data_IF_465539272995
#
_entry.id   IF_465539272995
#
_cell.length_a   1.000
_cell.length_b   1.000
_cell.length_c   1.000
_cell.angle_alpha   90.00
_cell.angle_beta   90.00
_cell.angle_gamma   90.00
#
_symmetry.space_group_name_H-M   'P 1'
#
loop_
_entity.id
_entity.type
_entity.pdbx_description
1 polymer ?
#
# COMPACT_ATOMS: atom_id res chain seq x y z
N UNK A 1 0.32 -15.80 -13.98
CA UNK A 1 -0.78 -15.12 -15.20
C UNK A 1 0.39 -14.50 -16.33
N UNK A 2 -0.15 -14.21 -17.49
CA UNK A 2 1.45 -13.71 -18.22
C UNK A 2 0.33 -12.80 -19.63
N UNK A 3 0.05 -12.01 -20.03
CA UNK A 3 -0.62 -10.82 -20.80
C UNK A 3 -0.01 -9.85 -21.74
N UNK A 4 -0.32 -9.52 -22.49
CA UNK A 4 -0.12 -8.11 -22.94
C UNK A 4 -1.15 -7.36 -22.57
N UNK A 5 -0.64 -5.61 -22.33
CA UNK A 5 -1.67 -5.03 -21.88
C UNK A 5 -0.94 -3.63 -22.31
N UNK A 6 -1.30 -2.45 -21.90
CA UNK A 6 -0.69 -0.65 -22.26
C UNK A 6 -0.89 -0.45 -20.58
N UNK A 7 0.37 0.86 -20.59
CA UNK A 7 0.20 1.56 -19.83
C UNK A 7 -0.98 2.59 -20.40
N UNK A 8 -2.38 2.80 -19.28
CA UNK A 8 -3.54 4.14 -19.68
C UNK A 8 -3.42 5.10 -18.71
N UNK A 9 -3.79 5.93 -18.92
CA UNK A 9 -3.86 7.18 -17.94
C UNK A 9 -5.70 7.31 -17.66
N UNK A 10 -6.24 8.08 -16.33
CA UNK A 10 -7.16 8.21 -16.35
C UNK A 10 -7.73 9.76 -17.30
N UNK A 11 -8.48 10.02 -17.93
CA UNK A 11 -8.79 11.64 -18.49
C UNK A 11 -10.24 12.11 -17.34
N UNK A 12 -9.65 13.56 -17.59
CA UNK A 12 -10.56 14.41 -16.85
C UNK A 12 -10.29 14.80 -15.29
N UNK A 13 -11.95 15.55 -14.93
CA UNK A 13 -11.58 16.56 -13.54
C UNK A 13 -11.32 15.30 -12.06
N UNK A 14 -11.99 14.25 -12.90
CA UNK A 14 -11.82 12.94 -11.87
C UNK A 14 -10.58 12.48 -11.55
N UNK A 15 -9.41 12.60 -12.50
CA UNK A 15 -8.23 12.37 -12.47
C UNK A 15 -7.12 12.61 -10.95
N UNK A 16 -8.13 12.58 -10.00
CA UNK A 16 -7.70 12.33 -8.65
C UNK A 16 -6.51 11.72 -8.70
N UNK A 17 -5.27 11.96 -7.84
CA UNK A 17 -3.78 11.43 -7.31
C UNK A 17 -3.75 9.86 -7.75
N UNK A 18 -4.60 8.93 -8.52
CA UNK A 18 -3.88 7.81 -9.26
C UNK A 18 -4.40 7.69 -10.70
N UNK A 19 -3.53 8.59 -11.73
CA UNK A 19 -4.25 8.04 -13.15
C UNK A 19 -4.13 7.68 -13.61
N UNK A 20 -2.63 6.63 -13.21
CA UNK A 20 -2.14 5.62 -14.11
C UNK A 20 -2.79 4.56 -13.99
N UNK A 21 -2.54 3.50 -14.75
CA UNK A 21 -3.42 1.92 -14.43
C UNK A 21 -2.50 1.23 -16.06
N UNK A 22 -2.92 -0.03 -15.48
CA UNK A 22 -3.35 -1.49 -16.55
C UNK A 22 -4.10 -1.45 -16.95
N UNK A 23 -4.46 -1.88 -17.71
CA UNK A 23 -6.24 -3.03 -17.59
C UNK A 23 -5.99 -4.40 -17.78
N UNK A 24 -6.97 -4.96 -17.21
CA UNK A 24 -6.16 -6.60 -17.02
C UNK A 24 -7.23 -6.97 -18.09
N UNK A 25 -6.97 -7.71 -18.69
CA UNK A 25 -8.02 -8.49 -19.78
C UNK A 25 -9.10 -9.40 -19.48
N UNK A 26 -10.51 -9.27 -19.78
CA UNK A 26 -11.28 -10.46 -19.54
C UNK A 26 -11.20 -11.74 -19.15
N UNK A 27 -10.16 -12.62 -19.66
CA UNK A 27 -9.97 -13.69 -19.67
C UNK A 27 -8.71 -13.88 -18.35
N UNK A 28 -7.80 -13.35 -17.85
CA UNK A 28 -7.19 -13.01 -16.84
C UNK A 28 -7.85 -12.59 -15.51
N UNK A 29 -8.90 -11.29 -16.05
CA UNK A 29 -9.96 -10.91 -15.00
C UNK A 29 -10.66 -12.24 -14.26
N UNK A 30 -11.48 -12.83 -15.40
CA UNK A 30 -12.29 -13.82 -14.69
C UNK A 30 -11.41 -14.87 -13.80
N UNK A 31 -10.03 -15.39 -14.01
CA UNK A 31 -9.18 -16.06 -13.21
C UNK A 31 -9.42 -15.65 -11.99
N UNK A 32 -8.88 -13.74 -12.14
CA UNK A 32 -8.50 -13.20 -10.55
C UNK A 32 -9.62 -13.28 -10.13
N UNK A 33 -10.80 -12.97 -10.09
CA UNK A 33 -12.06 -12.70 -9.60
C UNK A 33 -12.65 -14.24 -8.62
N UNK A 34 -12.56 -15.38 -9.70
CA UNK A 34 -12.72 -16.45 -9.28
C UNK A 34 -11.40 -17.06 -7.95
N UNK A 35 -10.61 -16.69 -7.89
CA UNK A 35 -9.45 -16.78 -6.50
C UNK A 35 -10.05 -15.70 -5.87
N UNK A 36 -10.53 -14.54 -6.04
CA UNK A 36 -10.87 -13.65 -4.65
C UNK A 36 -9.28 -13.17 -4.65
N UNK A 37 -9.05 -12.68 -6.15
CA UNK A 37 -7.51 -12.00 -5.12
C UNK A 37 -7.43 -10.25 -5.62
N UNK A 38 -7.25 -9.90 -3.88
CA UNK A 38 -7.31 -8.41 -4.01
C UNK A 38 -6.17 -7.39 -4.97
N UNK A 39 -5.07 -8.80 -4.61
CA UNK A 39 -3.03 -8.44 -4.75
C UNK A 39 -3.38 -9.32 -5.17
N UNK A 40 -2.01 -8.89 -6.24
CA UNK A 40 -0.88 -9.29 -6.98
C UNK A 40 0.60 -8.67 -6.91
N UNK A 41 1.73 -9.56 -7.06
CA UNK A 41 2.85 -9.56 -7.76
C UNK A 41 2.42 -9.53 -8.75
N UNK A 42 3.51 -8.11 -9.59
CA UNK A 42 3.45 -8.37 -10.55
C UNK A 42 4.85 -7.65 -11.29
N UNK A 43 5.58 -8.24 -12.69
CA UNK A 43 6.18 -8.27 -13.23
C UNK A 43 5.90 -7.34 -14.76
N UNK A 44 6.55 -6.38 -14.81
CA UNK A 44 6.03 -5.42 -16.12
C UNK A 44 7.65 -5.40 -16.94
N UNK A 45 7.57 -5.56 -17.88
CA UNK A 45 8.24 -6.00 -18.88
C UNK A 45 9.79 -6.66 -18.74
N UNK A 46 9.60 -8.06 -17.61
CA UNK A 46 10.52 -8.44 -17.07
C UNK A 46 10.94 -7.96 -16.10
N UNK A 47 10.58 -6.12 -15.16
CA UNK A 47 10.83 -6.03 -14.25
C UNK A 47 10.81 -7.30 -12.70
N UNK A 48 11.91 -6.64 -11.92
CA UNK A 48 11.66 -7.35 -10.40
C UNK A 48 10.14 -7.25 -9.90
N UNK A 49 9.32 -8.38 -9.61
CA UNK A 49 8.43 -8.42 -8.73
C UNK A 49 8.36 -7.15 -7.87
N UNK A 50 6.66 -6.55 -7.95
CA UNK A 50 5.94 -5.46 -7.64
C UNK A 50 4.72 -5.83 -6.97
N UNK A 51 4.42 -5.33 -6.23
CA UNK A 51 2.91 -5.41 -5.50
C UNK A 51 2.33 -4.63 -5.81
N UNK A 52 0.98 -4.54 -6.40
CA UNK A 52 -0.36 -3.79 -7.44
C UNK A 52 -1.33 -4.24 -6.42
N UNK A 53 -2.51 -3.39 -6.12
CA UNK A 53 -3.51 -3.81 -5.96
C UNK A 53 -4.53 -3.62 -7.15
N UNK A 54 -5.46 -4.73 -7.64
CA UNK A 54 -6.53 -4.75 -8.22
C UNK A 54 -7.44 -3.95 -7.93
N UNK A 55 -7.74 -2.89 -8.86
CA UNK A 55 -9.08 -2.00 -8.58
C UNK A 55 -10.29 -2.77 -9.91
N UNK A 56 -11.06 -2.79 -9.12
CA UNK A 56 -12.29 -3.29 -9.94
C UNK A 56 -13.40 -2.27 -10.53
N UNK A 57 -14.00 -2.02 -11.77
CA UNK A 57 -14.66 -1.19 -11.77
C UNK A 57 -15.78 -1.91 -12.90
N UNK A 58 -17.19 -1.26 -13.36
CA UNK A 58 -17.73 -1.68 -13.96
C UNK A 58 -17.68 -2.03 -15.56
N UNK A 59 -16.74 -0.96 -16.05
CA UNK A 59 -16.10 -1.15 -17.39
C UNK A 59 -15.16 -2.36 -17.38
N UNK A 60 -13.76 -1.83 -16.41
CA UNK A 60 -12.84 -2.96 -16.69
C UNK A 60 -12.00 -3.15 -15.24
N UNK A 61 -11.52 -4.24 -14.96
CA UNK A 61 -10.33 -4.46 -13.75
C UNK A 61 -9.03 -4.14 -14.47
N UNK A 62 -8.53 -3.61 -13.15
CA UNK A 62 -6.51 -2.88 -13.96
C UNK A 62 -6.01 -2.75 -12.22
N UNK A 63 -4.76 -2.50 -12.36
CA UNK A 63 -3.65 -2.57 -11.54
C UNK A 63 -3.50 -0.82 -11.70
N UNK A 64 -3.19 -0.56 -10.31
CA UNK A 64 -2.54 0.85 -10.15
C UNK A 64 -1.11 0.74 -10.42
N UNK A 65 -1.17 2.11 -11.15
CA UNK A 65 0.79 2.01 -11.11
C UNK A 65 1.10 3.47 -10.72
N UNK A 66 2.05 3.14 -9.95
CA UNK A 66 2.82 4.80 -9.56
C UNK A 66 3.43 5.85 -10.37
N UNK A 67 3.46 6.94 -10.32
CA UNK A 67 4.19 7.51 -11.19
C UNK A 67 5.98 7.50 -10.95
N UNK A 68 6.23 6.75 -9.90
CA UNK A 68 7.47 6.80 -9.28
C UNK A 68 7.99 5.26 -10.12
N UNK A 69 7.07 4.25 -10.00
CA UNK A 69 6.95 3.16 -10.85
C UNK A 69 7.34 3.43 -12.47
N UNK A 70 6.29 3.92 -12.85
CA UNK A 70 6.61 4.34 -14.26
C UNK A 70 7.76 4.79 -14.58
N UNK A 71 8.38 6.06 -14.14
CA UNK A 71 9.76 6.28 -13.92
C UNK A 71 10.90 5.80 -14.29
N UNK A 72 10.32 4.89 -12.85
CA UNK A 72 12.10 3.79 -12.79
C UNK A 72 11.81 3.22 -14.11
N UNK A 73 11.00 2.49 -14.73
CA UNK A 73 10.80 1.41 -15.78
C UNK A 73 10.76 2.36 -17.20
N UNK A 74 10.93 3.40 -17.25
CA UNK A 74 10.71 4.14 -18.45
C UNK A 74 9.49 4.04 -19.35
N UNK A 75 8.21 3.67 -18.78
CA UNK A 75 6.99 3.30 -19.11
C UNK A 75 6.32 4.23 -19.90
N UNK A 76 5.82 4.24 -21.00
CA UNK A 76 5.30 5.24 -21.99
C UNK A 76 3.71 5.06 -21.68
N UNK A 77 3.35 6.13 -21.80
CA UNK A 77 1.48 5.37 -21.72
C UNK A 77 0.89 4.93 -23.53
N UNK A 78 0.07 4.47 -23.52
CA UNK A 78 -0.11 3.60 -25.08
C UNK A 78 1.36 2.78 -25.40
N UNK A 79 1.79 2.90 -25.12
CA UNK A 79 3.12 1.55 -25.54
C UNK A 79 2.33 0.20 -24.79
N UNK A 80 2.59 -1.00 -25.72
CA UNK A 80 2.51 -2.23 -25.45
C UNK A 80 3.52 -2.77 -24.14
N UNK A 81 3.03 -3.29 -23.33
CA UNK A 81 3.93 -4.31 -22.41
C UNK A 81 3.58 -5.39 -22.18
N UNK A 82 4.68 -6.14 -21.50
CA UNK A 82 4.26 -7.60 -20.81
C UNK A 82 4.17 -7.95 -19.43
N UNK A 83 3.09 -7.86 -19.16
CA UNK A 83 2.62 -8.35 -17.74
C UNK A 83 2.57 -9.52 -17.54
N UNK A 84 3.08 -9.76 -15.95
CA UNK A 84 3.05 -10.62 -15.20
C UNK A 84 2.52 -11.06 -13.89
N UNK A 85 1.57 -11.08 -13.67
CA UNK A 85 0.75 -11.57 -12.34
C UNK A 85 0.82 -13.13 -11.26
N UNK A 86 0.55 -12.61 -10.40
CA UNK A 86 1.00 -13.89 -8.88
C UNK A 86 0.18 -13.13 -8.26
N UNK A 87 -0.25 -14.47 -7.23
CA UNK A 87 -0.43 -14.00 -5.95
C UNK A 87 0.21 -13.80 -4.85
N UNK A 88 -0.25 -12.12 -4.49
CA UNK A 88 0.15 -11.40 -3.15
C UNK A 88 0.49 -12.49 -2.36
N UNK A 89 0.95 -12.95 -1.36
CA UNK A 89 1.01 -13.95 -0.42
C UNK A 89 1.57 -13.69 0.71
N UNK A 90 1.82 -12.17 0.71
CA UNK A 90 2.04 -11.13 1.95
C UNK A 90 1.45 -11.13 2.76
N UNK A 91 1.61 -11.09 4.29
CA UNK A 91 0.64 -10.93 5.35
C UNK A 91 -0.24 -9.33 4.85
N UNK A 92 0.85 -8.50 4.58
CA UNK A 92 0.48 -7.12 4.70
C UNK A 92 0.56 -6.33 3.50
N UNK A 93 1.06 -6.88 2.91
CA UNK A 93 1.20 -5.82 1.45
C UNK A 93 2.45 -5.22 1.35
N UNK A 94 3.14 -5.35 2.41
CA UNK A 94 4.30 -4.58 2.14
C UNK A 94 5.67 -5.33 3.88
N UNK A 95 6.87 -4.82 4.07
CA UNK A 95 7.48 -5.69 4.91
C UNK A 95 6.48 -4.45 5.96
N UNK A 96 7.15 -5.45 7.35
CA UNK A 96 6.90 -4.57 8.88
C UNK A 96 7.81 -4.08 8.78
N UNK A 97 7.91 -2.42 9.42
CA UNK A 97 9.26 -2.13 9.53
C UNK A 97 9.16 -2.46 11.21
N UNK A 98 10.73 -2.76 11.16
CA UNK A 98 11.50 -3.32 12.80
C UNK A 98 10.74 -2.73 14.09
N UNK A 99 10.85 -0.96 13.37
CA UNK A 99 10.68 -0.28 15.15
C UNK A 99 8.54 -0.44 15.30
N UNK A 100 7.95 -0.69 14.60
CA UNK A 100 6.17 -1.34 14.63
C UNK A 100 6.80 -2.36 14.91
N UNK A 101 7.35 -3.21 14.52
CA UNK A 101 7.05 -4.68 15.09
C UNK A 101 7.44 -5.43 16.45
N UNK A 102 8.49 -4.11 17.02
CA UNK A 102 9.06 -4.26 18.29
C UNK A 102 8.02 -3.73 19.32
N UNK A 103 7.54 -2.50 18.67
CA UNK A 103 6.27 -2.00 19.52
C UNK A 103 4.79 -3.24 19.78
N UNK A 104 4.77 -3.72 18.83
CA UNK A 104 3.44 -4.42 18.53
C UNK A 104 3.86 -5.77 19.11
N UNK A 105 5.31 -6.00 19.72
CA UNK A 105 5.69 -7.26 20.64
C UNK A 105 6.12 -7.07 22.15
N UNK A 106 5.83 -5.52 22.24
CA UNK A 106 6.02 -5.18 23.58
C UNK A 106 4.83 -4.60 24.51
N UNK A 107 4.18 -4.58 22.96
CA UNK A 107 3.03 -4.16 24.00
C UNK A 107 1.34 -5.22 23.53
N UNK A 108 0.99 -5.83 24.14
CA UNK A 108 -0.16 -6.46 23.91
C UNK A 108 -1.22 -5.89 23.19
N UNK A 109 -1.87 -5.07 23.99
CA UNK A 109 -2.66 -4.14 24.00
C UNK A 109 -2.64 -3.40 22.23
N UNK A 110 -1.59 -2.93 22.31
CA UNK A 110 -1.25 -2.55 20.87
C UNK A 110 -1.39 -3.25 20.08
N UNK A 111 -0.60 -4.20 20.06
CA UNK A 111 -1.05 -5.34 19.31
C UNK A 111 -2.80 -5.92 19.02
N UNK A 112 -3.37 -6.36 19.91
CA UNK A 112 -4.73 -6.73 19.63
C UNK A 112 -5.16 -5.55 19.30
N UNK A 113 -5.17 -4.37 19.54
CA UNK A 113 -5.97 -3.41 18.74
C UNK A 113 -5.75 -3.17 16.91
N UNK A 114 -4.15 -3.73 17.20
CA UNK A 114 -3.72 -3.50 15.52
C UNK A 114 -4.29 -4.53 14.63
N UNK A 115 -3.95 -5.94 15.21
CA UNK A 115 -4.62 -6.80 14.35
C UNK A 115 -6.16 -7.23 14.53
N UNK A 116 -6.43 -6.38 15.22
CA UNK A 116 -8.46 -6.39 14.76
C UNK A 116 -8.70 -4.89 13.84
N UNK A 117 -7.88 -4.57 13.70
CA UNK A 117 -8.06 -3.54 12.35
C UNK A 117 -8.20 -4.39 11.34
N UNK A 118 -8.98 -3.71 9.90
CA UNK A 118 -9.09 -4.05 8.54
C UNK A 118 -7.75 -4.27 7.96
N UNK A 119 -7.60 -5.07 7.43
CA UNK A 119 -5.76 -5.45 6.56
C UNK A 119 -5.88 -3.70 5.64
N UNK A 120 -6.20 -3.06 4.92
CA UNK A 120 -6.45 -1.77 4.33
C UNK A 120 -5.66 -0.93 5.67
N UNK A 121 -6.41 -1.00 6.95
CA UNK A 121 -6.13 -0.28 7.86
C UNK A 121 -5.11 -0.69 8.33
N UNK A 122 -4.52 -1.43 8.41
CA UNK A 122 -3.08 -2.40 9.37
C UNK A 122 -1.77 -1.84 8.07
N UNK A 123 -2.11 -1.97 6.78
CA UNK A 123 -1.26 -1.95 5.68
C UNK A 123 -0.95 -0.16 5.75
N UNK A 124 -2.08 0.83 6.02
CA UNK A 124 -1.87 2.22 6.15
C UNK A 124 -1.26 2.69 7.07
N UNK A 125 -1.01 1.73 8.46
CA UNK A 125 -0.27 2.37 9.39
C UNK A 125 1.32 1.64 9.06
N UNK A 126 1.42 0.90 8.86
CA UNK A 126 2.40 0.18 8.42
C UNK A 126 3.44 0.88 6.84
N UNK A 127 2.45 1.44 6.60
CA UNK A 127 2.89 2.17 4.78
C UNK A 127 3.86 3.90 5.36
N UNK A 128 3.02 4.32 6.86
CA UNK A 128 3.34 5.60 7.40
C UNK A 128 4.21 5.70 7.89
N UNK A 129 5.14 4.17 8.83
CA UNK A 129 5.89 3.67 9.33
C UNK A 129 7.22 3.90 8.44
N UNK A 130 6.95 2.74 7.53
CA UNK A 130 7.52 2.68 6.38
C UNK A 130 8.31 3.56 5.23
N UNK A 131 7.35 4.80 5.21
CA UNK A 131 7.90 5.84 4.47
C UNK A 131 9.05 7.24 4.38
N UNK A 132 9.17 6.76 5.81
CA UNK A 132 10.03 8.11 6.77
C UNK A 132 11.37 7.33 6.56
N UNK A 133 12.63 7.83 6.31
CA UNK A 133 13.84 7.46 5.91
C UNK A 133 14.58 6.70 7.42
N UNK A 134 14.33 7.63 8.39
CA UNK A 134 15.34 7.71 9.62
C UNK A 134 14.41 6.55 10.51
N UNK A 135 15.39 5.93 11.30
CA UNK A 135 14.55 5.02 12.39
C UNK A 135 14.40 5.95 13.64
N UNK A 136 15.30 7.05 14.27
CA UNK A 136 14.79 8.01 14.81
C UNK A 136 12.75 8.77 14.37
N UNK A 137 12.50 8.57 13.28
CA UNK A 137 11.35 9.17 12.60
C UNK A 137 10.34 7.90 12.84
N UNK A 138 11.59 6.88 12.34
CA UNK A 138 10.13 5.42 12.37
C UNK A 138 9.56 5.04 13.92
N UNK A 139 10.56 5.33 14.65
CA UNK A 139 10.35 5.00 16.23
C UNK A 139 9.32 6.21 16.60
N UNK A 140 9.36 7.47 16.25
CA UNK A 140 8.10 8.00 16.44
C UNK A 140 6.66 7.89 16.01
N UNK A 141 7.15 7.55 14.91
CA UNK A 141 5.95 6.93 14.04
C UNK A 141 4.80 6.04 14.73
N UNK A 142 6.09 4.72 15.39
CA UNK A 142 5.39 3.60 15.88
C UNK A 142 4.45 3.75 17.18
N UNK A 143 5.76 5.04 17.89
CA UNK A 143 4.91 5.33 19.16
C UNK A 143 3.48 6.36 18.42
N UNK A 144 3.57 7.10 18.45
CA UNK A 144 1.95 8.16 18.00
C UNK A 144 0.71 6.43 17.17
N UNK A 145 0.97 5.63 16.75
CA UNK A 145 0.37 4.74 16.24
C UNK A 145 0.03 3.96 17.36
N UNK A 146 1.11 3.78 18.54
CA UNK A 146 0.36 2.81 19.46
C UNK A 146 -0.25 3.48 20.37
N UNK A 147 0.24 4.42 20.66
CA UNK A 147 -0.33 5.67 21.50
C UNK A 147 -1.90 6.19 21.61
N UNK A 148 -2.17 6.41 19.59
CA UNK A 148 -3.54 6.68 19.38
C UNK A 148 -4.16 5.01 19.38
N UNK A 149 -3.60 3.92 19.39
CA UNK A 149 -4.60 3.10 19.06
C UNK A 149 -5.02 2.45 20.39
N UNK A 150 -4.27 2.78 21.67
CA UNK A 150 -4.75 2.44 22.54
C UNK A 150 -5.40 3.64 23.68
N UNK A 151 -5.80 4.86 23.06
CA UNK A 151 -6.16 5.91 23.68
C UNK A 151 -7.74 5.56 23.20
N UNK A 152 -7.83 5.42 21.39
CA UNK A 152 -9.45 5.00 21.27
C UNK A 152 -9.53 3.88 21.34
N UNK A 153 -8.74 3.26 21.95
CA UNK A 153 -9.49 1.46 21.90
C UNK A 153 -9.74 0.49 20.81
N UNK A 154 -8.75 0.98 19.78
CA UNK A 154 -8.72 0.37 18.39
C UNK A 154 -9.43 1.03 17.31
N UNK A 155 -10.32 2.30 17.79
CA UNK A 155 -10.67 2.69 16.47
C UNK A 155 -9.86 3.86 16.19
N UNK A 156 -9.29 3.31 14.58
CA UNK A 156 -8.38 4.08 13.95
C UNK A 156 -9.02 5.34 13.44
N UNK A 157 -9.04 6.75 13.55
CA UNK A 157 -8.94 8.35 13.46
C UNK A 157 -7.78 8.57 13.13
N UNK A 158 -7.91 8.48 11.41
CA UNK A 158 -6.60 9.38 11.20
C UNK A 158 -6.05 11.00 11.68
N UNK A 159 -7.39 11.79 11.39
CA UNK A 159 -6.82 12.99 11.53
C UNK A 159 -6.54 12.70 13.27
N UNK A 160 -6.69 12.72 14.10
CA UNK A 160 -6.47 12.55 15.40
C UNK A 160 -4.71 11.91 15.39
N UNK A 161 -4.46 10.56 14.52
CA UNK A 161 -3.49 10.65 14.58
C UNK A 161 -2.30 10.97 14.13
N UNK A 162 -2.67 11.87 12.82
CA UNK A 162 -1.62 13.00 12.62
C UNK A 162 -1.24 13.53 13.39
N UNK A 163 -2.38 14.35 14.10
CA UNK A 163 -1.67 15.62 15.37
C UNK A 163 -1.19 14.32 16.40
N UNK A 164 -1.12 13.53 16.60
CA UNK A 164 -0.13 12.62 17.08
C UNK A 164 1.14 12.56 16.76
N UNK A 165 1.11 12.08 16.00
CA UNK A 165 2.74 12.15 14.92
C UNK A 165 2.89 13.55 14.92
N UNK A 166 2.70 14.42 14.83
CA UNK A 166 3.24 16.08 14.90
C UNK A 166 3.59 16.07 15.85
N UNK A 167 2.84 15.87 17.35
CA UNK A 167 3.52 15.88 18.62
C UNK A 167 4.74 14.92 18.66
N UNK A 168 5.35 13.52 18.68
CA UNK A 168 5.76 13.06 18.70
C UNK A 168 6.96 13.17 17.87
N UNK A 169 7.16 13.84 16.62
CA UNK A 169 7.92 14.47 15.83
C UNK A 169 8.79 15.96 16.54
N UNK A 170 7.91 16.45 17.04
CA UNK A 170 8.32 18.06 17.31
C UNK A 170 9.22 17.32 18.90
N UNK A 171 8.46 16.41 19.83
CA UNK A 171 9.47 15.95 20.80
C UNK A 171 10.73 15.81 20.61
N UNK A 172 11.05 14.60 19.40
CA UNK A 172 12.17 14.28 18.86
C UNK A 172 13.02 14.94 18.25
N UNK A 173 12.68 16.52 18.03
CA UNK A 173 13.70 17.29 17.96
C UNK A 173 14.24 18.31 19.06
N UNK A 174 13.64 18.25 20.15
CA UNK A 174 13.96 18.90 21.12
C UNK A 174 15.18 17.76 21.85
N UNK A 175 14.94 16.66 21.65
CA UNK A 175 16.43 15.59 22.08
C UNK A 175 17.25 15.58 21.04
#
# INVERSE_FOLDING_TARGET
MKFTSSLAQFTGPSAKVYSLHIPIPADIKEQIRAQGWKRVMGSINGSPGHQFGIMHSAAYDYILVSKKFTQKLNLVVGTALTVELQKDESTYGMEMPEELSEMLNQDPLTNDYFHNLTPGKQRNLIYLVTQVKSTKSRMAKALAIADHLVNAQGKLDFKVLNERIKFYNQQNKLK
#
